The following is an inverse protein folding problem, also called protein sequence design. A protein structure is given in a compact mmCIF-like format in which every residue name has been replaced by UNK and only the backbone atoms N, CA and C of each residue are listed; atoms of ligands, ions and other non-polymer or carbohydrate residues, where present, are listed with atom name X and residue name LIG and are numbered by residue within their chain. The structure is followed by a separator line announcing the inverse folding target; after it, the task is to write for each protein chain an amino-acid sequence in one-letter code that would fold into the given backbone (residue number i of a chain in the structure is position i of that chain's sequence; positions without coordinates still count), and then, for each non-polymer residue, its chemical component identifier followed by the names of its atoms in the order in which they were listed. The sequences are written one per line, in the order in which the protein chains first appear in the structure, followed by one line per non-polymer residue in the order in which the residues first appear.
data_IF_530054041914
#
_entry.id   IF_530054041914
#
_cell.length_a   1.000
_cell.length_b   1.000
_cell.length_c   1.000
_cell.angle_alpha   90.00
_cell.angle_beta   90.00
_cell.angle_gamma   90.00
#
_symmetry.space_group_name_H-M   'P 1'
#
loop_
_entity.id
_entity.type
_entity.pdbx_description
1 polymer ?
2 water ?
#
# COMPACT_ATOMS: atom_id res chain seq x y z
N UNK A 10 48.07 -9.08 12.95
CA UNK A 10 48.13 -8.01 11.89
C UNK A 10 46.78 -7.77 11.19
N UNK A 11 46.57 -6.56 10.68
CA UNK A 11 45.31 -6.21 10.00
C UNK A 11 44.15 -5.82 10.90
N UNK A 12 44.33 -5.93 12.23
CA UNK A 12 43.23 -5.66 13.17
C UNK A 12 42.75 -4.22 13.21
N UNK A 13 43.67 -3.26 13.13
CA UNK A 13 43.31 -1.82 13.04
C UNK A 13 42.44 -1.52 11.81
N UNK A 14 42.87 -2.03 10.65
CA UNK A 14 42.15 -1.82 9.39
C UNK A 14 40.79 -2.53 9.47
N UNK A 15 40.77 -3.77 9.94
CA UNK A 15 39.52 -4.55 10.08
C UNK A 15 38.55 -3.78 10.96
N UNK A 16 39.06 -3.20 12.04
CA UNK A 16 38.19 -2.41 12.95
C UNK A 16 37.66 -1.12 12.30
N UNK A 17 38.50 -0.43 11.52
CA UNK A 17 38.03 0.76 10.82
C UNK A 17 36.96 0.41 9.84
N UNK A 18 37.22 -0.65 9.06
CA UNK A 18 36.24 -1.17 8.07
C UNK A 18 34.88 -1.47 8.71
N UNK A 19 34.91 -2.18 9.84
CA UNK A 19 33.73 -2.47 10.63
C UNK A 19 32.96 -1.21 11.05
N UNK A 20 33.70 -0.22 11.55
CA UNK A 20 33.09 1.06 11.96
C UNK A 20 32.50 1.83 10.77
N UNK A 21 33.11 1.72 9.57
CA UNK A 21 32.50 2.28 8.35
C UNK A 21 31.23 1.56 7.96
N UNK A 22 31.16 0.27 8.27
CA UNK A 22 29.99 -0.53 8.00
C UNK A 22 28.85 -0.07 8.88
N UNK A 23 29.16 0.21 10.14
CA UNK A 23 28.19 0.78 11.07
C UNK A 23 27.64 2.11 10.57
N UNK A 24 28.55 3.00 10.13
CA UNK A 24 28.18 4.34 9.67
C UNK A 24 27.34 4.34 8.43
N UNK A 25 27.67 3.49 7.48
CA UNK A 25 26.85 3.32 6.31
C UNK A 25 25.44 2.84 6.68
N UNK A 26 25.34 1.83 7.54
CA UNK A 26 24.03 1.34 8.03
C UNK A 26 23.19 2.44 8.71
N UNK A 27 23.84 3.27 9.54
CA UNK A 27 23.21 4.42 10.20
C UNK A 27 22.75 5.48 9.21
N UNK A 28 23.55 5.68 8.16
CA UNK A 28 23.22 6.62 7.12
C UNK A 28 21.97 6.19 6.35
N UNK A 29 21.93 4.92 5.98
CA UNK A 29 20.72 4.37 5.39
C UNK A 29 19.51 4.44 6.34
N UNK A 30 19.69 4.11 7.62
CA UNK A 30 18.57 4.09 8.56
C UNK A 30 17.98 5.53 8.77
N UNK A 31 18.85 6.54 8.84
CA UNK A 31 18.37 7.92 8.92
C UNK A 31 17.57 8.36 7.68
N UNK A 32 18.03 7.97 6.48
CA UNK A 32 17.31 8.26 5.25
C UNK A 32 15.93 7.57 5.25
N UNK A 33 15.88 6.30 5.67
CA UNK A 33 14.66 5.48 5.57
C UNK A 33 13.66 5.86 6.68
N UNK A 34 14.16 6.35 7.78
CA UNK A 34 13.32 6.99 8.77
C UNK A 34 12.63 8.21 8.17
N UNK A 35 13.33 9.01 7.36
CA UNK A 35 12.67 10.12 6.67
C UNK A 35 11.60 9.57 5.71
N UNK A 36 11.91 8.54 4.95
CA UNK A 36 10.97 8.04 3.96
C UNK A 36 9.65 7.52 4.59
N UNK A 37 9.77 6.79 5.70
CA UNK A 37 8.62 6.26 6.45
C UNK A 37 7.69 7.40 6.87
N UNK A 38 8.27 8.49 7.37
CA UNK A 38 7.46 9.65 7.78
C UNK A 38 6.77 10.34 6.64
N UNK A 39 7.45 10.41 5.50
CA UNK A 39 6.80 10.93 4.29
C UNK A 39 5.61 10.04 3.84
N UNK A 40 5.76 8.71 3.92
CA UNK A 40 4.64 7.80 3.61
C UNK A 40 3.48 7.98 4.59
N UNK A 41 3.80 8.17 5.87
CA UNK A 41 2.75 8.43 6.87
C UNK A 41 1.99 9.72 6.56
N UNK A 42 2.70 10.76 6.15
CA UNK A 42 2.03 12.00 5.78
C UNK A 42 1.15 11.77 4.56
N UNK A 44 -0.26 8.98 3.74
CA UNK A 44 -1.35 8.09 4.17
C UNK A 44 -2.46 8.94 4.84
N UNK A 45 -2.06 9.92 5.64
CA UNK A 45 -3.01 10.89 6.23
C UNK A 45 -3.71 11.77 5.18
N UNK A 46 -2.98 12.26 4.18
CA UNK A 46 -3.64 12.95 3.07
C UNK A 46 -4.65 12.08 2.37
N UNK A 47 -4.33 10.80 2.16
CA UNK A 47 -5.24 9.87 1.50
C UNK A 47 -6.51 9.55 2.34
N UNK A 48 -6.36 9.35 3.64
CA UNK A 48 -7.53 9.21 4.53
C UNK A 48 -8.44 10.45 4.51
N UNK A 49 -7.85 11.64 4.50
CA UNK A 49 -8.60 12.91 4.39
C UNK A 49 -9.40 12.98 3.07
N UNK A 50 -8.74 12.66 1.98
CA UNK A 50 -9.33 12.71 0.66
C UNK A 50 -10.44 11.70 0.46
N UNK A 51 -10.30 10.51 1.06
CA UNK A 51 -11.32 9.45 0.98
C UNK A 51 -12.67 9.93 1.49
N UNK A 52 -12.62 10.83 2.47
CA UNK A 52 -13.82 11.45 3.00
C UNK A 52 -14.78 12.04 1.97
N UNK A 53 -16.03 11.62 2.09
CA UNK A 53 -17.03 11.87 1.04
C UNK A 53 -17.64 13.25 1.00
N UNK A 54 -17.39 14.07 2.02
CA UNK A 54 -17.76 15.48 1.98
C UNK A 54 -16.89 16.32 0.98
N UNK A 55 -15.68 15.86 0.66
CA UNK A 55 -14.77 16.56 -0.25
C UNK A 55 -15.40 16.78 -1.60
N UNK A 56 -15.13 17.94 -2.18
CA UNK A 56 -15.44 18.18 -3.59
C UNK A 56 -14.31 17.57 -4.39
N UNK A 57 -14.50 17.50 -5.70
CA UNK A 57 -13.43 17.06 -6.57
C UNK A 57 -12.27 18.05 -6.51
N UNK A 58 -12.61 19.30 -6.33
CA UNK A 58 -11.59 20.35 -6.29
C UNK A 58 -10.62 20.17 -5.11
N UNK A 59 -11.19 19.95 -3.95
CA UNK A 59 -10.42 19.65 -2.72
C UNK A 59 -9.59 18.39 -2.85
N UNK A 60 -10.10 17.34 -3.50
CA UNK A 60 -9.29 16.14 -3.71
C UNK A 60 -8.13 16.41 -4.69
N UNK A 61 -8.33 17.34 -5.62
CA UNK A 61 -7.28 17.71 -6.56
C UNK A 61 -6.16 18.40 -5.78
N UNK A 62 -6.51 19.27 -4.83
CA UNK A 62 -5.50 19.96 -4.02
C UNK A 62 -4.71 19.01 -3.09
N UNK A 63 -5.41 18.05 -2.49
CA UNK A 63 -4.76 17.05 -1.63
C UNK A 63 -3.84 16.17 -2.48
N UNK A 64 -4.26 15.81 -3.69
CA UNK A 64 -3.36 15.09 -4.58
C UNK A 64 -2.10 15.89 -4.94
N UNK A 65 -2.24 17.21 -5.09
CA UNK A 65 -1.07 18.11 -5.31
C UNK A 65 -0.07 17.95 -4.17
N UNK A 66 -0.54 17.82 -2.94
CA UNK A 66 0.39 17.68 -1.83
C UNK A 66 1.03 16.28 -1.91
N UNK A 67 0.26 15.24 -2.25
CA UNK A 67 0.79 13.88 -2.38
C UNK A 67 1.90 13.87 -3.44
N UNK A 68 1.71 14.62 -4.53
CA UNK A 68 2.75 14.71 -5.57
C UNK A 68 4.05 15.35 -5.06
N UNK A 69 3.95 16.37 -4.24
CA UNK A 69 5.10 16.89 -3.52
C UNK A 69 5.83 15.86 -2.68
N UNK A 70 5.05 15.05 -1.95
CA UNK A 70 5.62 14.00 -1.13
C UNK A 70 6.27 12.87 -1.92
N UNK A 71 5.70 12.51 -3.07
CA UNK A 71 6.31 11.58 -3.99
C UNK A 71 7.70 12.08 -4.44
N UNK A 72 7.78 13.36 -4.81
CA UNK A 72 9.08 14.00 -5.10
C UNK A 72 10.09 14.05 -3.92
N UNK A 73 9.61 14.19 -2.70
CA UNK A 73 10.44 14.04 -1.53
C UNK A 73 10.99 12.58 -1.37
N UNK A 74 10.14 11.59 -1.60
CA UNK A 74 10.65 10.21 -1.59
C UNK A 74 11.75 10.03 -2.63
N UNK A 75 11.56 10.57 -3.82
CA UNK A 75 12.60 10.47 -4.84
C UNK A 75 13.86 11.34 -4.57
N UNK A 76 13.75 12.45 -3.87
CA UNK A 76 14.93 13.14 -3.33
C UNK A 76 15.77 12.20 -2.47
N UNK A 77 15.16 11.61 -1.46
CA UNK A 77 15.83 10.69 -0.56
C UNK A 77 16.49 9.51 -1.26
N UNK A 78 15.78 8.85 -2.17
CA UNK A 78 16.37 7.73 -2.87
C UNK A 78 17.50 8.13 -3.85
N UNK A 79 17.43 9.35 -4.38
CA UNK A 79 18.43 9.81 -5.35
C UNK A 79 19.61 10.58 -4.79
N UNK A 80 19.50 11.09 -3.56
CA UNK A 80 20.62 11.85 -3.01
C UNK A 80 21.26 11.19 -1.81
N UNK A 81 20.69 10.10 -1.28
CA UNK A 81 21.27 9.51 -0.09
C UNK A 81 22.57 8.76 -0.43
N UNK A 82 23.67 9.15 0.22
CA UNK A 82 24.97 8.65 -0.20
C UNK A 82 25.85 8.33 0.99
N UNK A 83 26.76 7.39 0.80
CA UNK A 83 27.82 7.17 1.81
C UNK A 83 29.10 7.11 1.05
N UNK A 84 30.03 7.99 1.42
CA UNK A 84 31.25 8.17 0.63
C UNK A 84 30.85 8.55 -0.79
N UNK A 85 31.30 7.75 -1.74
CA UNK A 85 31.03 8.01 -3.14
C UNK A 85 29.95 7.12 -3.70
N UNK A 86 29.11 6.49 -2.88
CA UNK A 86 28.10 5.59 -3.43
C UNK A 86 26.69 5.97 -2.97
N UNK A 87 25.74 5.88 -3.90
CA UNK A 87 24.33 6.09 -3.59
C UNK A 87 23.80 4.82 -2.96
N UNK A 88 22.95 4.95 -1.95
CA UNK A 88 22.53 3.76 -1.19
C UNK A 88 21.17 3.21 -1.58
N UNK A 89 20.29 4.05 -2.07
CA UNK A 89 18.84 3.76 -2.15
C UNK A 89 18.27 3.80 -3.53
N UNK A 90 19.10 4.00 -4.55
CA UNK A 90 18.54 4.16 -5.91
C UNK A 90 18.46 2.86 -6.74
N UNK A 91 18.83 1.73 -6.13
CA UNK A 91 18.83 0.45 -6.82
C UNK A 91 20.18 0.05 -7.34
N UNK A 92 21.15 0.96 -7.32
CA UNK A 92 22.47 0.71 -7.91
C UNK A 92 23.42 0.18 -6.84
N UNK A 93 23.00 0.20 -5.56
CA UNK A 93 23.91 -0.16 -4.48
C UNK A 93 24.19 -1.66 -4.44
N UNK A 94 23.12 -2.46 -4.50
CA UNK A 94 23.24 -3.90 -4.41
C UNK A 94 23.59 -4.35 -2.99
N UNK A 95 24.74 -5.00 -2.84
CA UNK A 95 25.21 -5.45 -1.53
C UNK A 95 26.72 -5.11 -1.38
N UNK A 96 27.08 -4.34 -0.37
CA UNK A 96 28.47 -4.05 -0.10
C UNK A 96 29.11 -5.08 0.87
N UNK A 97 30.26 -5.66 0.50
CA UNK A 97 31.00 -6.62 1.38
C UNK A 97 32.02 -5.86 2.24
N UNK A 98 31.89 -5.94 3.56
CA UNK A 98 32.84 -5.28 4.47
C UNK A 98 33.84 -6.30 5.01
N UNK A 99 35.12 -6.06 4.73
CA UNK A 99 36.24 -6.88 5.21
C UNK A 99 36.60 -6.56 6.68
N UNK A 100 36.15 -7.44 7.56
CA UNK A 100 36.16 -7.16 8.98
C UNK A 100 37.00 -8.19 9.75
N UNK A 101 37.91 -8.87 9.04
CA UNK A 101 38.85 -9.81 9.61
C UNK A 101 40.28 -9.59 9.13
N UNK A 102 41.22 -10.28 9.76
CA UNK A 102 42.61 -10.21 9.32
C UNK A 102 42.94 -11.18 8.20
N UNK A 103 42.07 -12.17 7.96
CA UNK A 103 42.25 -13.10 6.83
C UNK A 103 41.43 -12.59 5.68
N UNK A 104 41.94 -12.88 4.50
CA UNK A 104 41.28 -12.56 3.27
C UNK A 104 39.84 -13.12 3.28
N UNK A 105 38.92 -12.36 2.68
CA UNK A 105 37.58 -12.87 2.45
C UNK A 105 36.85 -13.20 3.75
N UNK A 106 37.01 -12.35 4.78
CA UNK A 106 36.22 -12.37 6.01
C UNK A 106 35.27 -11.15 6.05
N UNK A 107 34.02 -11.39 5.69
CA UNK A 107 33.06 -10.38 5.26
C UNK A 107 31.83 -10.35 6.15
N UNK A 108 31.35 -9.13 6.40
CA UNK A 108 29.96 -8.88 6.73
C UNK A 108 29.38 -8.04 5.55
N UNK A 109 28.31 -8.52 4.97
CA UNK A 109 27.63 -7.84 3.88
C UNK A 109 26.55 -6.90 4.38
N UNK A 110 26.43 -5.74 3.71
CA UNK A 110 25.31 -4.81 3.94
C UNK A 110 24.54 -4.69 2.61
N UNK A 111 23.33 -5.23 2.57
CA UNK A 111 22.52 -5.18 1.37
C UNK A 111 21.48 -4.08 1.55
N UNK A 112 21.36 -3.21 0.57
CA UNK A 112 20.30 -2.19 0.59
C UNK A 112 19.62 -2.19 -0.76
N UNK A 113 18.31 -2.36 -0.75
CA UNK A 113 17.52 -2.38 -1.99
C UNK A 113 17.03 -1.00 -2.35
N UNK A 114 16.51 -0.87 -3.59
CA UNK A 114 16.01 0.43 -4.02
C UNK A 114 14.84 0.79 -3.08
N UNK A 116 12.44 3.78 -3.42
CA UNK A 116 11.97 4.97 -4.15
C UNK A 116 10.46 4.90 -4.38
N UNK A 117 9.85 5.97 -4.93
CA UNK A 117 8.43 5.94 -5.23
C UNK A 117 8.13 4.85 -6.26
N UNK A 118 9.09 4.52 -7.12
CA UNK A 118 8.89 3.50 -8.13
C UNK A 118 9.03 2.05 -7.61
N UNK A 119 9.87 1.83 -6.62
CA UNK A 119 10.15 0.45 -6.15
C UNK A 119 9.14 0.01 -5.07
N UNK A 120 8.80 0.96 -4.22
CA UNK A 120 7.78 0.77 -3.22
C UNK A 120 6.44 0.56 -3.90
N UNK A 121 5.73 -0.49 -3.51
CA UNK A 121 4.51 -0.92 -4.18
C UNK A 121 3.58 -1.69 -3.24
N UNK A 122 2.33 -1.87 -3.67
CA UNK A 122 1.38 -2.73 -2.94
C UNK A 122 0.32 -3.36 -3.85
N UNK A 123 0.00 -4.61 -3.52
CA UNK A 123 -0.98 -5.41 -4.25
C UNK A 123 -2.34 -5.39 -3.52
N UNK A 124 -3.38 -5.19 -4.32
CA UNK A 124 -4.73 -5.25 -3.85
C UNK A 124 -5.55 -5.86 -4.97
N UNK A 125 -6.87 -5.83 -4.86
CA UNK A 125 -7.73 -6.55 -5.80
C UNK A 125 -8.84 -5.64 -6.24
N UNK A 126 -9.21 -5.74 -7.49
CA UNK A 126 -10.22 -4.89 -8.09
C UNK A 126 -11.29 -5.72 -8.78
N UNK A 127 -12.47 -5.16 -8.86
CA UNK A 127 -13.53 -5.72 -9.69
C UNK A 127 -14.49 -4.62 -10.16
N UNK A 128 -15.26 -4.95 -11.19
CA UNK A 128 -16.30 -4.09 -11.75
C UNK A 128 -17.61 -4.87 -11.75
N UNK A 129 -18.71 -4.19 -11.45
CA UNK A 129 -20.02 -4.80 -11.58
C UNK A 129 -20.22 -5.35 -13.00
N UNK A 130 -21.00 -6.40 -13.13
CA UNK A 130 -21.31 -6.96 -14.44
C UNK A 130 -22.13 -6.06 -15.38
N UNK A 131 -22.75 -5.03 -14.83
CA UNK A 131 -23.47 -4.06 -15.62
C UNK A 131 -24.12 -3.05 -14.69
N UNK A 132 -24.83 -2.11 -15.30
CA UNK A 132 -25.34 -0.94 -14.62
C UNK A 132 -26.49 -1.33 -13.72
N UNK A 133 -26.59 -0.64 -12.60
CA UNK A 133 -27.80 -0.69 -11.75
C UNK A 133 -28.92 -0.01 -12.57
N UNK A 134 -30.15 -0.44 -12.46
CA UNK A 134 -31.24 0.26 -13.19
C UNK A 134 -32.11 1.07 -12.18
N UNK A 135 -33.05 1.89 -12.66
CA UNK A 135 -33.96 2.68 -11.80
C UNK A 135 -34.80 1.78 -10.93
N UNK A 136 -34.96 2.15 -9.66
CA UNK A 136 -35.87 1.46 -8.78
C UNK A 136 -37.24 2.14 -8.92
N UNK A 137 -38.15 1.43 -9.60
CA UNK A 137 -39.49 1.93 -9.88
C UNK A 137 -40.51 1.39 -8.86
N UNK A 138 -40.10 0.47 -7.99
CA UNK A 138 -40.98 0.01 -6.90
C UNK A 138 -40.18 -0.04 -5.58
N UNK A 139 -40.89 0.06 -4.46
CA UNK A 139 -40.30 0.06 -3.14
C UNK A 139 -40.05 -1.38 -2.70
N UNK A 140 -39.04 -1.55 -1.85
CA UNK A 140 -38.70 -2.86 -1.32
C UNK A 140 -37.19 -3.05 -1.16
N UNK A 141 -36.79 -4.27 -0.81
CA UNK A 141 -35.44 -4.54 -0.37
C UNK A 141 -34.56 -5.11 -1.44
N UNK A 142 -33.31 -4.64 -1.45
CA UNK A 142 -32.26 -5.27 -2.21
C UNK A 142 -31.28 -5.94 -1.20
N UNK A 143 -31.03 -7.23 -1.41
CA UNK A 143 -30.07 -7.98 -0.62
C UNK A 143 -28.75 -8.08 -1.36
N UNK A 144 -27.66 -7.79 -0.68
CA UNK A 144 -26.33 -8.01 -1.21
C UNK A 144 -25.56 -8.99 -0.29
N UNK A 145 -24.96 -10.00 -0.92
CA UNK A 145 -24.19 -11.04 -0.25
C UNK A 145 -22.72 -10.78 -0.61
N UNK A 146 -21.90 -10.55 0.40
CA UNK A 146 -20.47 -10.27 0.18
C UNK A 146 -19.69 -11.52 0.61
N UNK A 147 -19.07 -12.17 -0.36
CA UNK A 147 -18.37 -13.43 -0.12
C UNK A 147 -16.98 -13.21 0.49
N UNK A 148 -16.84 -13.56 1.76
CA UNK A 148 -15.57 -13.39 2.50
C UNK A 148 -14.62 -14.57 2.24
N UNK A 149 -13.44 -14.31 1.66
CA UNK A 149 -12.50 -15.43 1.40
C UNK A 149 -12.10 -16.14 2.72
N UNK A 150 -12.36 -17.44 2.80
CA UNK A 150 -12.15 -18.22 4.01
C UNK A 150 -13.19 -18.14 5.14
N UNK A 151 -14.27 -17.40 4.93
CA UNK A 151 -15.41 -17.41 5.85
C UNK A 151 -16.69 -17.54 5.06
N UNK A 152 -17.81 -17.09 5.62
CA UNK A 152 -19.13 -17.22 4.98
C UNK A 152 -19.47 -15.89 4.35
N UNK A 153 -20.71 -15.72 3.94
CA UNK A 153 -21.13 -14.50 3.30
C UNK A 153 -21.51 -13.48 4.40
N UNK A 154 -21.16 -12.21 4.18
CA UNK A 154 -21.78 -11.09 4.91
C UNK A 154 -22.99 -10.50 4.09
N UNK A 155 -24.17 -10.57 4.70
CA UNK A 155 -25.38 -10.11 4.05
C UNK A 155 -25.79 -8.70 4.48
N UNK A 156 -25.92 -7.78 3.52
CA UNK A 156 -26.39 -6.42 3.78
C UNK A 156 -27.64 -6.14 2.96
N UNK A 157 -28.31 -5.05 3.30
CA UNK A 157 -29.60 -4.73 2.71
C UNK A 157 -29.73 -3.26 2.42
N UNK A 158 -30.48 -2.93 1.39
CA UNK A 158 -30.85 -1.54 1.17
C UNK A 158 -32.34 -1.54 0.88
N UNK A 159 -33.04 -0.56 1.42
CA UNK A 159 -34.44 -0.33 1.06
C UNK A 159 -34.53 0.76 -0.01
N UNK A 161 -36.91 3.24 -2.01
CA UNK A 161 -38.15 3.99 -1.89
C UNK A 161 -39.08 3.74 -3.07
N UNK A 162 -38.51 3.46 -4.23
CA UNK A 162 -39.28 3.24 -5.45
C UNK A 162 -39.29 4.46 -6.37
N UNK A 163 -38.41 5.41 -6.14
CA UNK A 163 -38.30 6.60 -6.92
C UNK A 163 -36.86 6.91 -7.36
N UNK A 164 -35.92 6.00 -7.13
CA UNK A 164 -34.52 6.27 -7.43
C UNK A 164 -34.18 6.18 -8.93
N UNK A 165 -33.41 7.13 -9.45
CA UNK A 165 -32.82 6.95 -10.75
C UNK A 165 -31.79 5.77 -10.61
N UNK A 166 -31.22 5.32 -11.73
CA UNK A 166 -30.21 4.24 -11.73
C UNK A 166 -29.02 4.68 -10.87
N UNK A 167 -28.63 5.95 -11.03
CA UNK A 167 -27.48 6.55 -10.32
C UNK A 167 -27.67 6.60 -8.81
N UNK A 168 -28.88 6.99 -8.41
CA UNK A 168 -29.31 7.06 -7.01
C UNK A 168 -29.43 5.67 -6.38
N UNK A 169 -30.00 4.71 -7.13
CA UNK A 169 -30.04 3.31 -6.73
C UNK A 169 -28.59 2.72 -6.60
N UNK A 170 -27.70 3.02 -7.55
CA UNK A 170 -26.29 2.60 -7.42
C UNK A 170 -25.60 3.18 -6.19
N UNK A 171 -25.85 4.43 -5.82
CA UNK A 171 -25.18 5.07 -4.65
C UNK A 171 -25.58 4.30 -3.38
N UNK A 172 -26.85 3.92 -3.33
CA UNK A 172 -27.39 3.19 -2.18
C UNK A 172 -26.85 1.76 -2.03
N UNK A 173 -26.77 1.04 -3.14
CA UNK A 173 -26.19 -0.29 -3.13
C UNK A 173 -24.72 -0.23 -2.71
N UNK A 174 -23.95 0.66 -3.34
CA UNK A 174 -22.53 0.84 -2.98
C UNK A 174 -22.34 1.18 -1.48
N UNK A 175 -23.19 2.04 -0.93
CA UNK A 175 -23.10 2.41 0.48
C UNK A 175 -23.45 1.24 1.39
N UNK A 176 -24.39 0.37 0.99
CA UNK A 176 -24.71 -0.80 1.83
C UNK A 176 -23.49 -1.69 1.95
N UNK A 177 -22.79 -1.89 0.84
CA UNK A 177 -21.52 -2.63 0.83
C UNK A 177 -20.43 -2.01 1.72
N UNK A 178 -20.16 -0.73 1.51
CA UNK A 178 -19.23 0.02 2.37
C UNK A 178 -19.61 0.00 3.85
N UNK A 179 -20.89 0.12 4.18
CA UNK A 179 -21.29 0.14 5.61
C UNK A 179 -20.93 -1.19 6.37
N UNK A 180 -20.81 -2.30 5.66
CA UNK A 180 -20.44 -3.59 6.30
C UNK A 180 -19.03 -3.62 6.86
N UNK A 181 -18.16 -2.73 6.39
CA UNK A 181 -16.75 -2.69 6.77
C UNK A 181 -16.11 -4.05 6.92
N UNK A 182 -16.09 -4.78 5.81
CA UNK A 182 -15.45 -6.09 5.73
C UNK A 182 -14.31 -6.11 4.67
N UNK A 183 -13.66 -4.98 4.44
CA UNK A 183 -12.40 -4.96 3.66
C UNK A 183 -12.53 -4.51 2.22
N UNK A 184 -13.74 -4.14 1.82
CA UNK A 184 -14.10 -3.84 0.42
C UNK A 184 -14.69 -2.46 0.35
N UNK A 185 -14.31 -1.73 -0.66
CA UNK A 185 -14.93 -0.47 -1.00
C UNK A 185 -15.68 -0.60 -2.30
N UNK A 186 -16.84 0.03 -2.35
CA UNK A 186 -17.67 0.09 -3.53
C UNK A 186 -17.75 1.57 -3.91
N UNK A 187 -17.50 1.85 -5.21
CA UNK A 187 -17.45 3.17 -5.80
C UNK A 187 -18.34 3.27 -7.04
N UNK A 188 -19.15 4.31 -7.09
CA UNK A 188 -20.03 4.57 -8.22
C UNK A 188 -19.35 5.44 -9.25
N UNK A 189 -19.69 5.16 -10.50
CA UNK A 189 -19.53 6.11 -11.59
C UNK A 189 -20.87 6.13 -12.30
N UNK A 190 -21.73 7.05 -11.93
CA UNK A 190 -23.12 7.03 -12.44
C UNK A 190 -23.82 5.78 -11.89
N UNK A 191 -24.35 4.96 -12.78
CA UNK A 191 -25.08 3.71 -12.45
C UNK A 191 -24.17 2.46 -12.34
N UNK A 192 -22.89 2.62 -12.67
CA UNK A 192 -21.90 1.57 -12.58
C UNK A 192 -21.18 1.54 -11.23
N UNK A 193 -20.91 0.34 -10.75
CA UNK A 193 -20.18 0.19 -9.51
C UNK A 193 -18.90 -0.59 -9.75
N UNK A 194 -17.82 -0.08 -9.17
CA UNK A 194 -16.57 -0.82 -9.08
C UNK A 194 -16.11 -0.99 -7.63
N UNK A 195 -15.21 -1.95 -7.46
CA UNK A 195 -14.83 -2.44 -6.17
C UNK A 195 -13.33 -2.55 -6.03
N UNK A 196 -12.87 -2.20 -4.81
CA UNK A 196 -11.51 -2.40 -4.34
C UNK A 196 -11.57 -3.25 -3.04
N UNK A 197 -10.78 -4.31 -3.00
CA UNK A 197 -10.64 -5.15 -1.79
C UNK A 197 -9.18 -5.21 -1.40
N UNK A 198 -8.90 -5.21 -0.11
CA UNK A 198 -7.58 -5.60 0.37
C UNK A 198 -7.24 -7.05 0.02
N UNK A 199 -5.94 -7.36 0.02
CA UNK A 199 -5.47 -8.75 -0.07
C UNK A 199 -5.87 -9.57 1.17
N UNK A 200 -6.06 -10.87 0.98
CA UNK A 200 -6.32 -11.81 2.06
C UNK A 200 -5.11 -11.92 2.93
N UNK A 201 -5.24 -12.56 4.10
CA UNK A 201 -4.14 -12.77 5.04
C UNK A 201 -2.82 -13.27 4.43
N UNK A 202 -2.87 -14.21 3.49
CA UNK A 202 -1.59 -14.71 2.91
C UNK A 202 -1.07 -13.88 1.72
N UNK A 203 -1.75 -12.78 1.44
CA UNK A 203 -1.44 -11.98 0.28
C UNK A 203 -1.76 -12.58 -1.09
N UNK A 204 -2.26 -13.80 -1.17
CA UNK A 204 -2.38 -14.46 -2.48
C UNK A 204 -3.70 -14.18 -3.24
N UNK A 205 -4.78 -13.88 -2.52
CA UNK A 205 -6.04 -13.61 -3.18
C UNK A 205 -6.77 -12.43 -2.56
N UNK A 206 -7.89 -12.03 -3.14
CA UNK A 206 -8.71 -10.95 -2.57
C UNK A 206 -9.33 -11.40 -1.22
N UNK A 207 -9.38 -10.52 -0.22
CA UNK A 207 -10.10 -10.77 1.05
C UNK A 207 -11.59 -10.97 0.82
N UNK A 208 -12.13 -10.40 -0.26
CA UNK A 208 -13.52 -10.59 -0.71
C UNK A 208 -13.48 -11.20 -2.10
N UNK A 209 -14.19 -12.29 -2.30
CA UNK A 209 -14.15 -13.02 -3.58
C UNK A 209 -15.33 -12.79 -4.50
N UNK A 210 -16.36 -12.11 -4.04
CA UNK A 210 -17.55 -11.93 -4.85
C UNK A 210 -18.57 -11.04 -4.18
N UNK A 211 -19.39 -10.37 -4.99
CA UNK A 211 -20.52 -9.58 -4.55
C UNK A 211 -21.75 -10.03 -5.37
N UNK A 212 -22.80 -10.51 -4.68
CA UNK A 212 -23.97 -11.09 -5.36
C UNK A 212 -25.21 -10.33 -4.88
N UNK A 213 -25.96 -9.77 -5.83
CA UNK A 213 -27.15 -9.00 -5.56
C UNK A 213 -28.40 -9.81 -5.94
N UNK A 214 -29.37 -9.79 -5.03
CA UNK A 214 -30.72 -10.24 -5.28
C UNK A 214 -31.68 -9.08 -5.05
N UNK A 215 -32.51 -8.85 -6.06
CA UNK A 215 -33.53 -7.80 -5.99
C UNK A 215 -34.80 -8.36 -5.38
N UNK A 216 -34.70 -8.67 -4.09
CA UNK A 216 -35.69 -9.44 -3.32
C UNK A 216 -37.05 -8.81 -3.44
N UNK A 217 -37.11 -7.49 -3.42
CA UNK A 217 -38.39 -6.79 -3.43
C UNK A 217 -38.89 -6.44 -4.83
N UNK A 218 -38.20 -6.89 -5.89
CA UNK A 218 -38.51 -6.55 -7.26
C UNK A 218 -38.60 -5.04 -7.50
N UNK A 219 -37.62 -4.33 -6.94
CA UNK A 219 -37.60 -2.88 -6.97
C UNK A 219 -37.39 -2.37 -8.36
N UNK A 220 -36.67 -3.14 -9.17
CA UNK A 220 -36.25 -2.69 -10.51
C UNK A 220 -34.77 -2.33 -10.66
N UNK A 221 -34.08 -2.17 -9.51
CA UNK A 221 -32.62 -1.89 -9.47
C UNK A 221 -31.82 -3.01 -10.13
N UNK A 222 -32.35 -4.23 -10.02
CA UNK A 222 -31.76 -5.42 -10.66
C UNK A 222 -30.45 -5.80 -9.99
N UNK A 223 -29.75 -6.75 -10.57
CA UNK A 223 -28.64 -7.38 -9.90
C UNK A 223 -27.33 -7.29 -10.68
N UNK A 224 -27.23 -6.44 -11.69
CA UNK A 224 -26.07 -6.43 -12.62
C UNK A 224 -24.79 -5.91 -11.94
N UNK A 225 -24.92 -5.07 -10.92
CA UNK A 225 -23.78 -4.48 -10.23
C UNK A 225 -22.96 -5.49 -9.41
N UNK A 226 -23.43 -6.69 -9.29
CA UNK A 226 -22.60 -7.76 -8.71
C UNK A 226 -21.44 -8.20 -9.59
N UNK A 227 -20.54 -8.96 -8.96
CA UNK A 227 -19.43 -9.51 -9.66
C UNK A 227 -18.86 -10.73 -8.95
N UNK A 228 -18.44 -11.70 -9.76
CA UNK A 228 -17.85 -12.91 -9.32
C UNK A 228 -16.33 -12.80 -9.32
N UNK A 229 -15.74 -11.73 -9.84
CA UNK A 229 -14.30 -11.80 -10.15
C UNK A 229 -13.44 -10.58 -9.74
N UNK A 230 -12.59 -10.80 -8.74
CA UNK A 230 -11.64 -9.80 -8.21
C UNK A 230 -10.27 -10.21 -8.74
N UNK A 231 -9.61 -9.31 -9.44
CA UNK A 231 -8.33 -9.60 -10.07
C UNK A 231 -7.22 -8.79 -9.35
N UNK A 232 -6.03 -9.35 -9.34
CA UNK A 232 -4.88 -8.76 -8.67
C UNK A 232 -4.47 -7.44 -9.35
N UNK A 233 -4.23 -6.41 -8.54
CA UNK A 233 -3.82 -5.11 -9.00
C UNK A 233 -2.56 -4.81 -8.20
N UNK A 234 -1.60 -4.11 -8.79
CA UNK A 234 -0.45 -3.62 -8.03
C UNK A 234 -0.07 -2.21 -8.49
N UNK A 235 0.08 -1.29 -7.52
CA UNK A 235 0.52 0.07 -7.84
C UNK A 235 1.81 0.35 -7.08
N UNK A 236 2.72 1.06 -7.74
CA UNK A 236 3.87 1.61 -7.07
C UNK A 236 3.37 2.87 -6.37
N UNK A 237 4.14 3.34 -5.39
CA UNK A 237 3.82 4.60 -4.72
C UNK A 237 3.82 5.78 -5.74
N UNK A 238 4.66 5.72 -6.77
CA UNK A 238 4.65 6.74 -7.83
C UNK A 238 3.33 6.79 -8.61
N UNK A 239 2.57 5.72 -8.67
CA UNK A 239 1.32 5.70 -9.42
C UNK A 239 0.10 6.07 -8.57
N UNK A 240 0.31 6.34 -7.28
CA UNK A 240 -0.78 6.76 -6.39
C UNK A 240 -1.39 8.11 -6.85
N UNK A 241 -2.72 8.20 -6.77
CA UNK A 241 -3.46 9.39 -7.18
C UNK A 241 -4.68 9.43 -6.30
N UNK A 242 -4.80 10.46 -5.45
CA UNK A 242 -5.92 10.57 -4.53
C UNK A 242 -6.96 11.66 -4.93
N UNK A 243 -7.03 11.98 -6.22
CA UNK A 243 -7.99 12.95 -6.74
C UNK A 243 -9.44 12.40 -6.83
N UNK A 244 -9.60 11.08 -6.67
CA UNK A 244 -10.90 10.41 -6.52
C UNK A 244 -10.89 9.63 -5.21
N UNK A 245 -12.06 9.32 -4.68
CA UNK A 245 -12.16 8.54 -3.43
C UNK A 245 -11.63 7.12 -3.63
N UNK A 246 -11.89 6.53 -4.79
CA UNK A 246 -11.38 5.22 -5.11
C UNK A 246 -9.85 5.21 -5.08
N UNK A 247 -9.22 6.21 -5.69
CA UNK A 247 -7.77 6.32 -5.70
C UNK A 247 -7.24 6.57 -4.28
N UNK A 248 -7.98 7.34 -3.51
CA UNK A 248 -7.62 7.65 -2.14
C UNK A 248 -7.58 6.35 -1.31
N UNK A 249 -8.61 5.52 -1.47
CA UNK A 249 -8.71 4.28 -0.71
C UNK A 249 -7.69 3.23 -1.18
N UNK A 250 -7.47 3.16 -2.50
CA UNK A 250 -6.40 2.28 -3.00
C UNK A 250 -5.03 2.74 -2.52
N UNK A 251 -4.83 4.06 -2.39
CA UNK A 251 -3.54 4.63 -1.98
C UNK A 251 -3.21 4.22 -0.55
N UNK A 252 -4.21 4.21 0.33
CA UNK A 252 -3.99 3.79 1.71
C UNK A 252 -3.47 2.34 1.74
N UNK A 253 -4.08 1.48 0.91
CA UNK A 253 -3.65 0.09 0.79
C UNK A 253 -2.23 -0.09 0.26
N UNK A 254 -1.89 0.68 -0.74
CA UNK A 254 -0.53 0.60 -1.28
C UNK A 254 0.48 1.13 -0.23
N UNK A 255 0.09 2.18 0.49
CA UNK A 255 1.01 2.81 1.46
C UNK A 255 1.34 1.89 2.64
N UNK A 256 0.33 1.17 3.14
CA UNK A 256 0.55 0.18 4.20
C UNK A 256 1.64 -0.81 3.75
N UNK A 257 1.52 -1.29 2.51
CA UNK A 257 2.52 -2.23 1.99
C UNK A 257 3.90 -1.62 1.88
N UNK A 258 3.97 -0.37 1.39
CA UNK A 258 5.22 0.35 1.23
C UNK A 258 5.90 0.57 2.58
N UNK A 259 5.09 0.89 3.61
CA UNK A 259 5.64 1.06 4.98
C UNK A 259 6.25 -0.27 5.46
N UNK A 260 5.59 -1.39 5.15
CA UNK A 260 6.10 -2.68 5.58
C UNK A 260 7.46 -2.98 4.91
N UNK A 261 7.58 -2.59 3.65
CA UNK A 261 8.78 -2.82 2.87
C UNK A 261 9.96 -2.01 3.49
N UNK A 262 9.75 -0.74 3.84
CA UNK A 262 10.80 0.06 4.45
C UNK A 262 11.18 -0.51 5.82
N UNK A 263 10.16 -0.82 6.62
CA UNK A 263 10.38 -1.51 7.88
C UNK A 263 11.26 -2.77 7.80
N UNK A 264 11.02 -3.67 6.85
CA UNK A 264 11.86 -4.84 6.64
C UNK A 264 13.32 -4.41 6.34
N UNK A 265 13.53 -3.45 5.42
CA UNK A 265 14.90 -2.93 5.13
C UNK A 265 15.58 -2.31 6.35
N UNK A 266 14.82 -1.57 7.18
CA UNK A 266 15.38 -0.99 8.39
C UNK A 266 15.71 -2.02 9.45
N UNK A 267 14.87 -3.03 9.63
CA UNK A 267 15.15 -4.12 10.56
C UNK A 267 16.43 -4.85 10.14
N UNK A 268 16.61 -5.13 8.84
CA UNK A 268 17.88 -5.72 8.34
C UNK A 268 19.07 -4.84 8.66
N UNK A 269 18.93 -3.53 8.52
CA UNK A 269 20.07 -2.62 8.76
C UNK A 269 20.40 -2.56 10.24
N UNK A 270 19.36 -2.58 11.09
CA UNK A 270 19.54 -2.72 12.53
C UNK A 270 20.30 -3.98 12.90
N UNK A 271 19.89 -5.12 12.33
CA UNK A 271 20.50 -6.39 12.69
C UNK A 271 21.98 -6.46 12.26
N UNK A 272 22.29 -5.97 11.06
CA UNK A 272 23.68 -5.90 10.61
C UNK A 272 24.57 -5.02 11.51
N UNK A 273 24.01 -3.93 12.04
CA UNK A 273 24.76 -3.09 12.97
C UNK A 273 25.22 -3.92 14.18
N UNK A 274 24.36 -4.82 14.67
CA UNK A 274 24.69 -5.67 15.82
C UNK A 274 25.78 -6.68 15.48
N UNK A 275 25.79 -7.17 14.24
CA UNK A 275 26.86 -8.08 13.81
C UNK A 275 28.20 -7.37 13.77
N UNK A 276 28.23 -6.13 13.26
CA UNK A 276 29.43 -5.32 13.29
C UNK A 276 29.86 -5.07 14.74
N UNK A 277 28.93 -4.73 15.64
CA UNK A 277 29.25 -4.55 17.09
C UNK A 277 29.99 -5.80 17.69
N UNK A 278 29.37 -6.96 17.51
CA UNK A 278 29.96 -8.25 17.88
C UNK A 278 31.37 -8.43 17.31
N UNK A 279 31.53 -8.23 16.01
CA UNK A 279 32.84 -8.37 15.34
C UNK A 279 33.90 -7.43 15.96
N UNK A 280 33.53 -6.17 16.17
CA UNK A 280 34.41 -5.20 16.79
C UNK A 280 34.87 -5.68 18.18
N UNK A 281 33.94 -6.11 19.02
CA UNK A 281 34.22 -6.71 20.32
C UNK A 281 35.20 -7.90 20.26
N UNK A 282 34.97 -8.82 19.31
CA UNK A 282 35.86 -9.97 19.06
C UNK A 282 37.29 -9.56 18.68
N UNK A 283 37.39 -8.64 17.71
CA UNK A 283 38.67 -8.10 17.21
C UNK A 283 39.49 -7.47 18.34
N UNK A 284 38.83 -6.65 19.14
CA UNK A 284 39.34 -6.11 20.42
C UNK A 284 39.90 -7.23 21.33
N UNK A 285 39.09 -8.25 21.61
CA UNK A 285 39.56 -9.39 22.41
C UNK A 285 40.79 -10.10 21.84
N UNK A 286 40.97 -10.08 20.51
CA UNK A 286 42.07 -10.78 19.83
C UNK A 286 43.41 -10.09 20.08
#
# INVERSE_FOLDING_TARGET
GSAKDPSQVNGLNVATKNANDGISLAQTAEGALQQSTNILQRXRDLSLQSANGSNSDSERTALNGEVKQLQKELDRISNTTTFGGRKLLDGSFGVASFQVGSAANEIISVGIDEXSAESLNGTYFKADGGGAVTAATASGTVDIAIDITGGSAVNVKVDXKGNETAEQAAAKIAAAVNDANVGIGAFTDGAQISYVSKASADGTTSAVSGVAITDTGSTGAGTAAGTTTFTEANDTVAKIDISTAKGAQSAVLVIDEAIKQIDAQRADLGAVQNRFDNTINNLKNIGENVSAA
#
